data_IF_525244504516
#
_entry.id   IF_525244504516
#
_cell.length_a   1.000
_cell.length_b   1.000
_cell.length_c   1.000
_cell.angle_alpha   90.00
_cell.angle_beta   90.00
_cell.angle_gamma   90.00
#
_symmetry.space_group_name_H-M   'P 1'
#
loop_
_entity.id
_entity.type
_entity.pdbx_description
1 polymer ?
#
# COMPACT_ATOMS: atom_id res chain seq x y z
N UNK A 1 1.12 -4.85 -0.39
CA UNK A 1 -0.40 -5.85 -0.68
C UNK A 1 -1.86 -5.42 -0.26
N UNK A 2 -1.61 -5.11 1.20
CA UNK A 2 -3.11 -5.04 2.26
C UNK A 2 -3.60 -3.72 1.78
N UNK A 3 -3.01 -2.57 1.09
CA UNK A 3 -3.53 -1.68 0.93
C UNK A 3 -4.55 -1.46 -0.39
N UNK A 4 -3.57 -1.91 -1.25
CA UNK A 4 -4.04 -1.71 -2.78
C UNK A 4 -4.30 -3.11 -2.81
N UNK A 5 -6.17 -3.45 -3.92
CA UNK A 5 -6.18 -4.31 -4.38
C UNK A 5 -4.94 -5.27 -5.61
N UNK A 6 -5.39 -6.32 -5.31
CA UNK A 6 -4.43 -7.15 -6.37
C UNK A 6 -4.96 -7.69 -7.66
N UNK A 7 -5.00 -6.92 -8.76
CA UNK A 7 -5.29 -7.51 -10.04
C UNK A 7 -4.40 -8.64 -10.73
N UNK A 8 -4.75 -9.63 -10.95
CA UNK A 8 -4.33 -10.54 -11.87
C UNK A 8 -4.45 -10.51 -13.07
N UNK A 9 -3.54 -10.57 -13.71
CA UNK A 9 -3.49 -10.55 -15.18
C UNK A 9 -2.69 -11.33 -16.30
N UNK A 10 -3.58 -11.61 -17.13
CA UNK A 10 -2.64 -13.08 -18.08
C UNK A 10 -1.84 -12.44 -18.82
N UNK A 11 -1.64 -11.39 -19.34
CA UNK A 11 -0.13 -11.19 -20.07
C UNK A 11 0.63 -10.08 -18.64
N UNK A 12 1.73 -10.29 -19.37
CA UNK A 12 2.85 -9.29 -18.92
C UNK A 12 2.48 -7.77 -19.05
N UNK A 13 1.99 -7.52 -20.26
CA UNK A 13 1.90 -5.90 -20.59
C UNK A 13 0.24 -5.79 -21.03
N UNK A 14 -0.45 -4.85 -20.61
CA UNK A 14 -1.73 -4.75 -20.78
C UNK A 14 -1.86 -2.92 -21.08
N UNK A 15 -3.25 -3.13 -21.25
CA UNK A 15 -3.91 -1.62 -20.83
C UNK A 15 -5.11 -1.67 -19.88
N UNK A 16 -4.85 -0.39 -19.12
CA UNK A 16 -5.78 -0.39 -18.03
C UNK A 16 -6.70 0.88 -18.30
N UNK A 17 -7.64 0.79 -17.74
CA UNK A 17 -8.49 1.93 -18.01
C UNK A 17 -8.62 3.31 -16.83
N UNK A 18 -8.27 4.59 -16.94
CA UNK A 18 -8.53 5.69 -15.70
C UNK A 18 -9.83 6.31 -16.35
N UNK A 19 -10.70 5.98 -15.47
CA UNK A 19 -11.87 7.02 -15.37
C UNK A 19 -12.13 8.32 -15.21
N UNK A 20 -12.65 8.93 -16.48
CA UNK A 20 -12.68 10.50 -16.42
C UNK A 20 -13.72 10.68 -15.25
N UNK A 21 -13.55 11.56 -14.48
CA UNK A 21 -14.53 11.98 -12.74
C UNK A 21 -15.82 12.74 -13.69
N UNK A 22 -15.80 13.16 -15.07
CA UNK A 22 -16.74 14.19 -15.41
C UNK A 22 -18.15 13.58 -16.30
N UNK A 23 -17.91 11.82 -16.52
CA UNK A 23 -18.53 11.06 -17.05
C UNK A 23 -19.50 10.43 -16.42
N UNK A 24 -18.51 9.86 -15.18
CA UNK A 24 -18.89 8.97 -14.18
C UNK A 24 -19.83 10.02 -13.48
N UNK A 25 -19.85 11.64 -13.24
CA UNK A 25 -20.70 12.20 -12.23
C UNK A 25 -21.60 12.79 -12.92
N UNK A 26 -21.63 13.01 -14.25
CA UNK A 26 -22.73 13.52 -15.10
C UNK A 26 -24.20 12.84 -15.13
N UNK A 27 -25.36 13.81 -14.95
CA UNK A 27 -26.61 13.02 -14.79
C UNK A 27 -26.84 13.21 -16.81
N UNK A 28 -26.77 11.64 -17.33
CA UNK A 28 -27.05 11.25 -18.95
C UNK A 28 -28.67 11.15 -19.02
N UNK A 29 -29.42 10.76 -17.69
CA UNK A 29 -30.54 10.14 -17.55
C UNK A 29 -31.59 11.67 -18.76
N UNK A 30 -32.10 11.31 -19.98
CA UNK A 30 -32.81 12.38 -20.45
C UNK A 30 -34.33 11.60 -20.65
N UNK A 31 -35.20 12.12 -20.44
CA UNK A 31 -36.64 12.01 -20.63
C UNK A 31 -37.21 11.65 -21.78
N UNK A 32 -37.12 9.80 -22.36
CA UNK A 32 -37.73 9.49 -23.57
C UNK A 32 -38.69 10.65 -23.97
N UNK A 33 -39.17 11.27 -25.04
CA UNK A 33 -39.96 11.46 -25.61
C UNK A 33 -41.15 9.86 -25.98
N UNK A 34 -42.30 10.76 -26.48
CA UNK A 34 -43.15 9.38 -26.92
C UNK A 34 -42.76 9.09 -28.38
N UNK A 35 -42.39 7.82 -29.04
CA UNK A 35 -42.11 7.57 -30.19
C UNK A 35 -40.48 7.63 -30.51
N UNK A 36 -39.66 8.70 -29.65
CA UNK A 36 -38.20 8.97 -29.77
C UNK A 36 -37.54 7.89 -28.83
N UNK A 37 -36.60 8.22 -29.97
CA UNK A 37 -35.00 7.65 -29.10
C UNK A 37 -34.28 8.93 -28.21
N UNK A 38 -33.68 8.13 -27.25
CA UNK A 38 -32.99 9.66 -26.81
C UNK A 38 -31.11 9.12 -26.71
N UNK A 39 -30.09 9.90 -26.84
CA UNK A 39 -28.99 9.86 -27.60
C UNK A 39 -28.04 8.94 -26.67
N UNK A 40 -27.82 7.97 -27.02
CA UNK A 40 -26.98 7.07 -26.21
C UNK A 40 -25.85 7.96 -24.94
N UNK A 41 -25.63 7.63 -23.91
CA UNK A 41 -24.62 8.05 -23.06
C UNK A 41 -23.06 7.40 -23.74
N UNK A 42 -22.01 7.97 -23.23
CA UNK A 42 -20.71 7.91 -23.81
C UNK A 42 -20.17 7.69 -22.11
N UNK A 43 -19.70 6.55 -21.81
CA UNK A 43 -18.41 6.72 -20.84
C UNK A 43 -17.10 7.03 -21.31
N UNK A 44 -16.35 7.89 -20.69
CA UNK A 44 -15.25 8.32 -21.64
C UNK A 44 -13.81 7.60 -20.37
N UNK A 45 -12.96 7.25 -20.94
CA UNK A 45 -11.58 6.58 -19.96
C UNK A 45 -10.00 7.39 -21.02
N UNK A 46 -9.52 7.20 -20.10
CA UNK A 46 -7.87 7.03 -20.72
C UNK A 46 -7.33 5.68 -20.69
N UNK A 47 -6.66 5.53 -21.56
CA UNK A 47 -6.12 3.91 -21.48
C UNK A 47 -4.76 4.62 -21.69
N UNK A 48 -4.05 3.38 -20.28
CA UNK A 48 -2.43 3.40 -19.78
C UNK A 48 -2.26 2.10 -19.34
N UNK A 49 -1.34 2.06 -20.04
CA UNK A 49 -0.30 0.50 -20.08
C UNK A 49 0.22 0.45 -18.55
N UNK A 50 -0.12 -0.63 -18.19
CA UNK A 50 0.92 -1.83 -17.45
C UNK A 50 1.46 -2.33 -17.88
N UNK A 51 3.10 -2.81 -17.20
CA UNK A 51 4.21 -3.92 -17.65
C UNK A 51 4.84 -4.07 -16.32
N UNK A 52 4.02 -5.34 -16.09
CA UNK A 52 4.72 -6.68 -14.97
C UNK A 52 6.01 -7.15 -15.17
N UNK A 53 7.03 -6.10 -14.80
CA UNK A 53 8.65 -6.49 -14.63
C UNK A 53 8.91 -7.85 -13.60
N UNK A 54 9.43 -8.93 -14.44
CA UNK A 54 10.15 -10.34 -13.16
C UNK A 54 11.16 -9.63 -12.44
N UNK A 55 11.44 -9.72 -11.23
CA UNK A 55 12.03 -9.79 -10.44
C UNK A 55 12.73 -11.43 -9.29
N UNK A 56 13.91 -10.97 -9.19
CA UNK A 56 14.54 -12.59 -8.92
C UNK A 56 15.56 -12.23 -7.70
N UNK A 57 15.44 -13.29 -6.92
CA UNK A 57 16.09 -13.31 -5.58
C UNK A 57 16.89 -14.97 -6.37
N UNK A 58 18.06 -15.10 -5.89
CA UNK A 58 18.75 -16.48 -5.68
C UNK A 58 19.71 -16.52 -4.82
N UNK A 59 19.44 -17.17 -3.51
CA UNK A 59 20.48 -17.96 -2.70
C UNK A 59 20.88 -19.40 -2.35
N UNK A 60 22.24 -19.55 -2.57
CA UNK A 60 22.91 -21.19 -2.42
C UNK A 60 22.84 -21.42 -0.59
N UNK A 61 22.98 -22.79 -1.36
CA UNK A 61 22.61 -23.72 -0.29
C UNK A 61 23.72 -25.15 -0.58
N UNK A 62 25.10 -24.82 0.26
CA UNK A 62 26.20 -25.79 0.36
C UNK A 62 25.71 -27.23 0.71
N UNK A 63 25.56 -28.43 -0.14
CA UNK A 63 24.98 -29.22 0.23
C UNK A 63 25.71 -30.10 1.10
N UNK A 64 26.97 -30.24 0.75
CA UNK A 64 28.26 -30.57 1.86
C UNK A 64 28.08 -30.32 3.63
N UNK A 65 27.80 -29.19 3.20
CA UNK A 65 27.28 -28.32 5.14
C UNK A 65 26.08 -28.92 5.39
N UNK A 66 25.13 -28.94 4.47
CA UNK A 66 23.47 -29.27 4.75
C UNK A 66 23.54 -30.76 5.17
N UNK A 67 24.85 -31.76 4.58
CA UNK A 67 24.44 -33.14 5.52
C UNK A 67 24.91 -32.98 7.26
N UNK A 68 26.34 -32.29 7.30
CA UNK A 68 26.45 -32.58 8.36
C UNK A 68 25.51 -32.12 9.54
N UNK A 69 24.26 -31.06 9.18
CA UNK A 69 23.51 -31.24 10.02
C UNK A 69 21.85 -32.15 10.16
N UNK A 70 22.09 -32.97 8.78
CA UNK A 70 21.29 -34.19 8.91
C UNK A 70 22.37 -35.30 9.72
N UNK A 71 23.44 -35.30 9.47
CA UNK A 71 23.68 -36.28 10.42
C UNK A 71 24.17 -36.31 11.83
N UNK A 72 24.05 -35.12 12.32
CA UNK A 72 24.11 -34.63 13.76
C UNK A 72 22.83 -34.92 14.47
N UNK A 73 21.43 -35.52 13.72
CA UNK A 73 20.40 -35.20 14.20
C UNK A 73 19.69 -34.43 14.71
N UNK A 74 19.77 -32.91 14.25
CA UNK A 74 19.41 -31.60 14.31
C UNK A 74 17.98 -31.86 13.89
N UNK A 75 16.87 -31.23 14.90
CA UNK A 75 15.79 -30.99 14.58
C UNK A 75 15.65 -30.77 13.13
N UNK A 76 14.05 -31.02 12.55
CA UNK A 76 14.13 -30.47 11.23
C UNK A 76 14.07 -28.92 11.16
N UNK A 77 13.28 -28.09 12.45
CA UNK A 77 13.37 -26.89 12.52
C UNK A 77 14.40 -26.32 12.01
N UNK A 78 15.41 -26.69 12.53
CA UNK A 78 17.09 -26.23 11.97
C UNK A 78 17.45 -26.47 10.82
N UNK A 79 16.93 -27.13 9.54
CA UNK A 79 17.16 -27.32 8.29
C UNK A 79 17.73 -25.81 7.48
N UNK A 80 18.56 -25.97 7.14
CA UNK A 80 19.12 -24.74 6.25
C UNK A 80 18.85 -23.97 5.41
N UNK A 81 18.18 -25.45 4.20
CA UNK A 81 16.84 -25.21 3.07
C UNK A 81 15.77 -24.48 3.67
N UNK A 82 14.97 -24.72 4.31
CA UNK A 82 14.07 -23.74 5.14
C UNK A 82 14.21 -22.43 5.78
N UNK A 83 15.47 -22.68 6.43
CA UNK A 83 16.15 -20.93 6.67
C UNK A 83 16.10 -20.10 5.45
N UNK A 84 16.54 -20.88 4.53
CA UNK A 84 16.74 -20.09 3.45
C UNK A 84 15.36 -19.65 2.23
N UNK A 85 14.47 -20.70 2.40
CA UNK A 85 13.29 -20.52 1.68
C UNK A 85 12.77 -19.20 2.43
N UNK A 86 12.72 -19.43 3.71
CA UNK A 86 12.54 -18.07 4.59
C UNK A 86 12.91 -16.95 4.23
N UNK A 87 13.78 -16.98 4.54
CA UNK A 87 14.71 -15.48 4.02
C UNK A 87 14.30 -14.99 2.25
N UNK A 88 14.36 -15.46 1.51
CA UNK A 88 14.22 -16.02 0.15
C UNK A 88 12.52 -15.14 0.12
N UNK A 89 11.40 -15.71 1.12
CA UNK A 89 9.88 -15.12 0.88
C UNK A 89 9.93 -13.71 1.78
N UNK A 90 10.55 -13.71 2.67
CA UNK A 90 10.91 -12.30 3.67
C UNK A 90 11.28 -11.16 2.81
N UNK A 91 12.41 -11.26 1.69
CA UNK A 91 13.34 -10.47 0.94
C UNK A 91 12.02 -9.83 -0.41
N UNK A 92 11.28 -10.88 -0.77
CA UNK A 92 10.58 -10.53 -1.82
C UNK A 92 9.45 -9.89 -1.10
N UNK A 93 9.10 -9.97 0.22
CA UNK A 93 8.15 -9.20 1.09
C UNK A 93 8.97 -8.02 1.49
N UNK A 94 9.75 -8.00 1.44
CA UNK A 94 10.71 -6.76 1.89
C UNK A 94 10.49 -5.12 0.20
N UNK A 95 11.26 -6.61 -1.09
CA UNK A 95 10.91 -5.22 -2.09
C UNK A 95 9.49 -5.42 -2.27
N UNK A 96 8.61 -6.04 -2.09
CA UNK A 96 7.06 -5.48 -2.36
C UNK A 96 6.87 -3.63 -1.57
N UNK A 97 7.29 -4.28 -0.48
CA UNK A 97 6.81 -2.83 0.37
C UNK A 97 7.80 -1.54 0.12
N UNK A 98 8.97 -2.38 -0.44
CA UNK A 98 9.84 -1.00 -1.14
C UNK A 98 9.18 -0.19 -2.37
N UNK A 99 8.40 -1.25 -3.36
CA UNK A 99 8.05 -0.82 -4.28
C UNK A 99 6.81 -0.28 -4.01
N UNK A 100 6.42 -0.52 -3.40
CA UNK A 100 4.93 0.40 -2.64
C UNK A 100 5.09 1.57 -2.44
N UNK A 101 6.44 1.83 -1.34
CA UNK A 101 6.97 3.46 -1.04
C UNK A 101 6.96 4.08 -2.37
N UNK A 102 7.84 3.37 -3.17
CA UNK A 102 8.15 4.47 -4.25
C UNK A 102 7.28 4.43 -5.20
N UNK A 103 6.14 4.15 -5.35
CA UNK A 103 4.99 4.25 -6.39
C UNK A 103 3.62 5.01 -5.72
N UNK A 104 3.52 4.90 -4.54
CA UNK A 104 2.45 4.89 -3.78
C UNK A 104 2.40 6.26 -2.69
N UNK A 105 3.40 5.88 -1.89
CA UNK A 105 3.25 6.47 -0.53
C UNK A 105 5.29 7.20 -1.02
N UNK A 106 4.89 8.55 -1.66
CA UNK A 106 5.86 9.55 -2.12
C UNK A 106 5.54 10.56 -2.87
N UNK A 107 6.12 11.89 -2.00
CA UNK A 107 6.14 13.31 -2.51
C UNK A 107 5.76 13.51 -3.98
N UNK A 108 4.41 13.89 -4.65
CA UNK A 108 4.87 14.50 -6.24
C UNK A 108 4.22 13.17 -6.70
N UNK A 109 3.40 11.92 -6.09
CA UNK A 109 2.98 11.19 -7.01
C UNK A 109 1.44 10.77 -7.09
N UNK A 110 0.65 12.11 -5.95
CA UNK A 110 -0.58 12.16 -5.87
C UNK A 110 -0.96 13.71 -6.68
N UNK A 111 -1.90 14.29 -7.28
CA UNK A 111 -2.43 15.59 -7.63
C UNK A 111 -3.15 16.02 -6.55
N UNK A 112 -3.82 15.35 -4.98
CA UNK A 112 -4.12 15.90 -4.22
C UNK A 112 -2.65 15.66 -2.98
N UNK A 113 -2.20 16.75 -2.53
CA UNK A 113 -1.18 16.99 -1.95
C UNK A 113 -1.18 17.61 -0.98
N UNK A 114 -0.88 17.22 0.46
CA UNK A 114 -0.82 18.37 1.18
C UNK A 114 0.42 18.28 2.22
N UNK A 115 0.54 19.46 2.62
CA UNK A 115 2.38 19.72 3.89
C UNK A 115 2.10 20.24 4.93
N UNK A 116 1.94 19.48 6.08
CA UNK A 116 2.39 20.05 7.48
C UNK A 116 3.21 21.23 7.51
N UNK A 117 2.97 22.20 8.17
CA UNK A 117 3.26 23.41 8.73
C UNK A 117 3.42 23.43 10.46
N UNK A 118 4.56 23.66 10.67
CA UNK A 118 4.84 23.58 12.68
C UNK A 118 4.30 24.80 12.94
N UNK A 119 4.02 26.23 12.36
CA UNK A 119 2.94 27.65 13.09
C UNK A 119 2.81 28.26 11.85
N UNK A 120 1.83 28.77 12.01
CA UNK A 120 1.46 29.85 11.18
C UNK A 120 -0.40 29.20 10.77
N UNK A 121 -0.87 29.97 10.18
CA UNK A 121 -2.23 29.92 9.83
C UNK A 121 -2.04 29.01 8.03
N UNK A 122 -2.43 28.12 8.12
CA UNK A 122 -2.81 27.02 6.84
C UNK A 122 -3.31 27.80 5.53
N UNK A 123 -2.54 27.62 4.60
CA UNK A 123 -2.56 28.32 3.43
C UNK A 123 -2.65 27.01 2.10
N UNK A 124 -3.94 27.28 1.00
CA UNK A 124 -3.95 26.58 0.22
C UNK A 124 -3.83 24.91 0.88
N UNK A 125 -2.59 24.19 0.22
CA UNK A 125 -2.50 22.88 0.18
C UNK A 125 -1.27 22.33 1.93
N UNK A 126 -1.62 23.60 2.71
CA UNK A 126 -1.22 23.23 3.80
C UNK A 126 -1.88 22.96 4.61
N UNK A 127 -1.39 22.14 6.19
CA UNK A 127 -2.17 21.84 7.17
C UNK A 127 -1.14 22.05 8.74
N UNK A 128 -1.90 22.27 10.09
CA UNK A 128 -0.93 22.08 10.67
C UNK A 128 -0.66 20.34 11.47
N UNK A 129 0.65 20.74 11.86
CA UNK A 129 1.34 19.05 11.80
C UNK A 129 0.44 18.66 13.20
N UNK A 130 0.55 17.15 13.14
CA UNK A 130 -0.28 16.06 13.99
C UNK A 130 0.12 16.59 14.94
N UNK A 131 1.52 16.60 15.63
CA UNK A 131 1.70 17.39 16.90
C UNK A 131 1.19 18.22 17.48
N UNK A 132 0.68 19.64 16.76
CA UNK A 132 0.04 20.82 17.35
C UNK A 132 -0.99 20.46 18.26
N UNK A 133 -1.18 21.45 19.00
CA UNK A 133 -2.16 21.14 19.97
C UNK A 133 -3.72 21.62 19.35
N UNK A 134 -3.16 23.00 18.28
CA UNK A 134 -3.96 23.26 17.37
C UNK A 134 -4.55 22.70 16.29
N UNK A 135 -4.37 21.54 16.55
CA UNK A 135 -4.58 20.57 14.88
C UNK A 135 -5.68 19.90 15.28
N UNK A 136 -6.89 19.78 14.67
CA UNK A 136 -7.79 19.12 15.15
C UNK A 136 -8.22 17.91 13.64
N UNK A 137 -7.94 17.06 14.34
CA UNK A 137 -7.74 15.69 13.24
C UNK A 137 -8.72 15.14 13.05
N UNK A 138 -9.98 15.34 13.39
CA UNK A 138 -11.33 14.71 13.23
C UNK A 138 -12.09 15.94 12.45
N UNK A 139 -12.00 17.17 12.33
CA UNK A 139 -12.59 17.73 11.47
C UNK A 139 -11.81 18.08 10.15
N UNK A 140 -10.29 18.19 10.11
CA UNK A 140 -9.38 17.60 8.73
C UNK A 140 -9.63 16.48 8.67
N UNK A 141 -9.47 15.27 8.63
CA UNK A 141 -9.89 14.34 7.99
C UNK A 141 -10.96 14.05 7.23
N UNK A 142 -12.20 14.54 8.31
CA UNK A 142 -13.67 14.97 7.77
C UNK A 142 -13.90 15.81 6.31
N UNK A 143 -12.76 16.70 6.55
CA UNK A 143 -12.71 17.79 5.46
C UNK A 143 -12.07 17.32 4.11
N UNK A 144 -11.07 16.73 4.38
CA UNK A 144 -10.18 15.74 3.23
C UNK A 144 -11.28 14.46 2.79
N UNK A 145 -11.34 13.50 3.34
CA UNK A 145 -12.72 12.98 3.03
C UNK A 145 -14.21 14.01 1.75
N UNK A 146 -14.41 14.66 2.60
CA UNK A 146 -15.95 15.53 1.96
C UNK A 146 -15.07 15.95 0.48
N UNK A 147 -13.98 16.50 -0.06
CA UNK A 147 -13.09 16.56 -1.05
C UNK A 147 -12.90 15.58 -1.89
N UNK A 148 -12.49 14.36 -1.41
CA UNK A 148 -12.12 13.22 -2.32
C UNK A 148 -13.63 12.60 -2.76
N UNK A 149 -14.68 12.90 -1.74
CA UNK A 149 -16.23 12.54 -2.32
C UNK A 149 -16.42 13.28 -3.10
N UNK A 150 -16.34 14.28 -3.31
CA UNK A 150 -16.85 15.27 -4.32
C UNK A 150 -16.54 15.57 -5.63
N UNK A 151 -14.64 15.07 -5.71
CA UNK A 151 -14.25 14.89 -6.47
C UNK A 151 -13.64 13.45 -7.46
N UNK A 152 -14.27 12.31 -6.15
CA UNK A 152 -14.24 11.03 -7.36
C UNK A 152 -15.02 10.21 -7.02
N UNK A 153 -16.21 10.45 -6.55
CA UNK A 153 -17.55 10.36 -6.06
C UNK A 153 -17.85 9.09 -5.16
N UNK A 154 -16.27 8.97 -4.74
CA UNK A 154 -16.20 7.71 -3.30
C UNK A 154 -15.56 7.94 -2.34
N UNK A 155 -16.26 7.46 -1.14
CA UNK A 155 -15.75 7.95 0.29
C UNK A 155 -14.37 7.28 0.90
N UNK A 156 -13.26 8.11 0.88
CA UNK A 156 -11.84 7.18 1.39
C UNK A 156 -12.37 6.14 2.56
N UNK A 157 -11.98 5.28 1.93
CA UNK A 157 -12.08 3.94 3.06
C UNK A 157 -10.78 3.39 4.03
N UNK A 158 -9.62 3.80 3.32
CA UNK A 158 -8.69 3.41 4.04
C UNK A 158 -7.08 4.73 4.32
N UNK A 159 -6.96 4.75 5.39
CA UNK A 159 -5.52 5.56 5.86
C UNK A 159 -5.04 5.03 6.06
N UNK A 160 -3.26 4.94 5.29
CA UNK A 160 -2.14 4.31 5.58
C UNK A 160 -1.17 5.77 6.21
N UNK A 161 -0.86 5.59 7.29
CA UNK A 161 -0.22 6.19 8.28
C UNK A 161 1.70 5.95 8.12
N UNK A 162 2.48 6.82 8.62
CA UNK A 162 3.48 6.13 8.73
C UNK A 162 3.85 5.90 10.18
N UNK A 163 5.24 5.32 10.62
CA UNK A 163 5.18 5.44 12.57
C UNK A 163 4.99 6.70 12.72
N UNK A 164 5.54 7.59 12.74
CA UNK A 164 5.74 8.74 13.41
C UNK A 164 4.11 9.68 13.31
N UNK A 165 3.91 9.67 12.45
CA UNK A 165 2.73 10.17 11.88
C UNK A 165 1.08 9.43 13.17
N UNK A 166 1.29 8.18 12.63
CA UNK A 166 0.72 7.50 13.99
C UNK A 166 0.91 7.47 15.46
N UNK A 167 2.06 7.38 15.64
CA UNK A 167 2.16 7.86 17.22
C UNK A 167 1.88 9.50 17.71
N UNK A 168 1.91 10.49 16.66
CA UNK A 168 1.57 11.68 17.21
C UNK A 168 0.11 11.60 16.92
N UNK A 169 -0.84 10.91 15.89
CA UNK A 169 -2.23 11.06 16.09
C UNK A 169 -2.72 10.43 17.50
N UNK A 170 -1.78 9.06 17.99
CA UNK A 170 -2.41 8.12 18.62
C UNK A 170 -2.18 8.86 20.17
N UNK A 171 -1.72 10.00 20.23
CA UNK A 171 -1.08 10.86 21.28
C UNK A 171 -1.99 12.16 21.36
N UNK A 172 -2.63 12.66 20.61
CA UNK A 172 -2.89 14.19 20.01
C UNK A 172 -4.60 14.10 21.18
N UNK A 173 -4.12 14.88 22.13
CA UNK A 173 -5.51 15.17 23.31
C UNK A 173 -6.87 15.12 22.58
N UNK A 174 -7.12 15.60 21.64
CA UNK A 174 -8.81 15.47 20.93
C UNK A 174 -9.12 14.29 21.00
N UNK A 175 -7.82 13.25 20.27
CA UNK A 175 -8.28 11.59 20.24
C UNK A 175 -8.37 10.82 21.32
N UNK A 176 -7.57 11.31 22.37
CA UNK A 176 -7.64 10.92 23.34
C UNK A 176 -8.83 11.46 24.57
N UNK A 177 -9.17 12.38 24.40
CA UNK A 177 -9.91 12.89 25.15
C UNK A 177 -12.11 12.40 24.76
N UNK A 178 -11.73 12.23 23.63
CA UNK A 178 -12.53 11.16 22.81
C UNK A 178 -12.67 9.67 23.35
N UNK A 179 -11.96 8.82 23.26
CA UNK A 179 -11.37 7.60 23.37
C UNK A 179 -11.43 7.56 24.98
N UNK A 180 -11.25 8.24 26.04
CA UNK A 180 -11.61 8.09 27.47
C UNK A 180 -13.39 8.47 27.65
N UNK A 181 -13.98 8.79 27.06
CA UNK A 181 -15.47 8.77 27.54
C UNK A 181 -15.60 7.05 26.66
N UNK A 182 -15.10 6.83 26.04
CA UNK A 182 -15.54 5.44 25.40
C UNK A 182 -15.35 4.55 26.14
N UNK A 183 -14.26 4.39 26.58
CA UNK A 183 -13.84 3.19 27.60
C UNK A 183 -14.53 2.98 29.22
N UNK A 184 -14.69 2.35 29.31
CA UNK A 184 -15.46 1.88 31.09
C UNK A 184 -13.84 1.92 32.20
N UNK A 185 -14.32 2.16 33.10
CA UNK A 185 -13.47 2.02 34.15
C UNK A 185 -12.53 1.38 34.14
N UNK A 186 -12.91 0.24 34.17
CA UNK A 186 -12.49 -1.25 34.26
C UNK A 186 -11.19 -1.71 33.48
N UNK A 187 -11.26 -0.82 31.96
CA UNK A 187 -10.24 -0.96 31.31
C UNK A 187 -10.01 0.33 30.34
N UNK A 188 -8.60 0.63 30.72
CA UNK A 188 -8.57 2.04 30.10
C UNK A 188 -8.21 2.08 28.71
N UNK A 189 -8.89 2.92 28.17
CA UNK A 189 -8.65 2.81 26.36
C UNK A 189 -7.46 2.90 26.06
N UNK A 190 -7.17 1.93 25.05
CA UNK A 190 -5.98 1.67 24.45
C UNK A 190 -5.93 2.31 23.37
N UNK A 191 -5.51 3.62 22.34
CA UNK A 191 -5.30 3.92 21.15
C UNK A 191 -4.54 3.20 20.18
N UNK A 192 -5.48 2.39 19.86
CA UNK A 192 -4.94 1.34 18.80
C UNK A 192 -5.15 1.94 17.05
N UNK A 193 -4.92 0.64 16.16
CA UNK A 193 -4.93 1.64 14.70
C UNK A 193 -7.06 1.23 14.66
N UNK A 194 -7.96 0.10 15.30
CA UNK A 194 -8.91 -0.30 15.53
C UNK A 194 -9.81 1.57 15.76
N UNK A 195 -9.05 1.39 17.30
CA UNK A 195 -9.69 2.39 17.38
C UNK A 195 -9.84 3.75 16.93
N UNK A 196 -8.67 3.88 16.22
CA UNK A 196 -8.15 5.40 15.51
C UNK A 196 -9.08 5.59 14.12
N UNK A 197 -9.50 4.20 13.65
CA UNK A 197 -10.26 4.13 12.27
C UNK A 197 -11.85 4.06 12.84
N UNK A 198 -12.07 4.07 13.78
CA UNK A 198 -13.45 4.62 14.64
C UNK A 198 -13.25 5.81 14.62
N UNK A 199 -13.12 6.39 15.38
CA UNK A 199 -13.01 7.87 15.55
C UNK A 199 -12.74 8.73 14.62
N UNK A 200 -11.86 7.87 13.58
CA UNK A 200 -11.90 9.01 12.42
C UNK A 200 -12.65 8.43 11.32
N UNK A 201 -13.20 7.64 11.74
CA UNK A 201 -14.33 6.91 10.80
C UNK A 201 -13.94 6.52 9.31
N UNK A 202 -12.64 5.57 9.59
CA UNK A 202 -12.20 4.67 8.23
C UNK A 202 -12.59 3.46 8.65
N UNK A 203 -12.89 2.28 7.48
CA UNK A 203 -12.49 1.09 7.50
C UNK A 203 -11.62 0.66 7.99
N UNK A 204 -10.35 1.19 7.64
CA UNK A 204 -9.44 0.75 7.79
C UNK A 204 -8.10 1.42 8.30
N UNK A 205 -6.88 1.24 9.17
CA UNK A 205 -5.98 2.19 9.48
C UNK A 205 -5.14 0.95 8.94
N UNK A 206 -4.02 1.65 8.64
CA UNK A 206 -2.62 0.89 8.57
C UNK A 206 -1.66 1.77 8.62
N UNK A 207 -0.81 0.92 9.88
CA UNK A 207 0.67 1.49 9.89
C UNK A 207 1.98 1.11 9.44
N UNK A 208 2.69 2.06 8.35
CA UNK A 208 3.79 1.43 7.72
C UNK A 208 4.89 1.58 8.67
N UNK A 209 5.37 0.31 9.37
CA UNK A 209 6.48 -0.03 9.90
C UNK A 209 7.53 -0.68 9.73
N UNK A 210 7.17 -1.57 8.47
CA UNK A 210 8.31 -1.53 7.50
C UNK A 210 9.73 -1.10 7.88
N UNK A 211 10.55 -2.19 8.32
CA UNK A 211 12.07 -1.59 7.86
C UNK A 211 12.91 -1.75 6.88
N UNK A 212 14.37 -1.32 7.17
CA UNK A 212 15.03 -1.74 5.75
C UNK A 212 16.72 -1.27 6.03
N UNK A 213 17.62 -1.98 5.70
CA UNK A 213 18.71 -1.53 5.70
C UNK A 213 19.36 -0.67 4.53
N UNK A 214 19.53 1.01 4.55
CA UNK A 214 19.74 1.26 3.85
C UNK A 214 21.54 2.00 3.51
N UNK A 215 22.20 1.35 3.78
CA UNK A 215 23.74 1.28 3.60
C UNK A 215 24.07 -0.04 2.42
N UNK A 216 25.03 0.42 2.09
CA UNK A 216 26.07 -0.24 1.27
C UNK A 216 26.37 -1.96 1.48
N UNK A 217 26.57 -2.64 0.82
CA UNK A 217 27.29 -3.74 1.30
C UNK A 217 28.70 -3.83 1.91
N UNK A 218 28.75 -4.06 3.18
CA UNK A 218 30.03 -3.52 3.71
C UNK A 218 30.50 -2.29 4.78
N UNK A 219 29.34 -1.49 4.30
CA UNK A 219 28.96 -0.08 5.44
C UNK A 219 28.26 -0.37 6.57
N UNK A 220 28.51 0.18 7.71
CA UNK A 220 27.35 -0.01 8.66
C UNK A 220 26.51 0.53 8.58
N UNK A 221 25.45 -0.67 9.75
CA UNK A 221 23.89 -0.76 9.12
C UNK A 221 23.32 0.86 8.89
N UNK A 222 22.58 1.12 8.55
CA UNK A 222 21.62 2.45 8.65
C UNK A 222 19.95 1.78 8.03
N UNK A 223 19.49 1.94 9.25
CA UNK A 223 18.26 1.03 9.60
C UNK A 223 17.54 2.32 9.50
N UNK A 224 16.50 2.15 8.16
CA UNK A 224 15.88 3.04 7.77
C UNK A 224 14.03 2.47 7.96
N UNK A 225 12.75 3.88 8.25
CA UNK A 225 11.79 3.07 7.52
C UNK A 225 11.61 2.72 6.05
N UNK A 226 10.67 1.79 5.56
CA UNK A 226 10.55 1.97 4.07
C UNK A 226 9.58 3.20 3.62
N UNK A 227 8.83 3.16 4.35
CA UNK A 227 7.94 4.48 3.53
C UNK A 227 8.19 5.75 4.82
N UNK A 228 8.16 6.77 4.31
CA UNK A 228 8.06 7.93 5.09
C UNK A 228 7.40 7.57 6.30
N UNK A 229 8.07 8.00 7.57
CA UNK A 229 7.45 7.81 8.61
C UNK A 229 6.81 8.97 9.25
N UNK A 230 6.87 9.81 8.52
CA UNK A 230 6.03 11.42 9.04
C UNK A 230 4.40 11.49 7.81
N UNK A 231 4.86 10.88 6.59
CA UNK A 231 3.76 10.74 5.34
C UNK A 231 2.25 9.99 6.40
N UNK A 232 1.25 10.47 5.65
CA UNK A 232 0.22 9.32 5.50
C UNK A 232 -0.73 9.69 3.71
N UNK A 233 -1.42 8.74 3.77
CA UNK A 233 -2.03 8.98 2.48
C UNK A 233 -3.57 8.00 2.99
N UNK A 234 -4.48 9.09 2.59
CA UNK A 234 -5.83 8.42 2.15
C UNK A 234 -6.46 7.69 0.89
N UNK A 235 -7.07 6.62 0.97
CA UNK A 235 -7.45 6.22 -0.25
C UNK A 235 -8.74 5.40 0.15
N UNK A 236 -9.47 5.20 -1.29
CA UNK A 236 -10.35 4.53 -1.44
C UNK A 236 -9.89 3.60 -2.23
N UNK A 237 -9.98 1.91 -2.16
CA UNK A 237 -9.69 1.18 -2.82
C UNK A 237 -10.94 0.30 -2.67
N UNK A 238 -10.95 -0.27 -3.93
CA UNK A 238 -12.39 -1.70 -4.21
C UNK A 238 -11.52 -2.74 -3.73
N UNK A 239 -13.05 -3.45 -2.88
CA UNK A 239 -12.47 -4.96 -2.16
C UNK A 239 -11.90 -5.92 -3.42
N UNK A 240 -13.17 -5.43 -4.83
CA UNK A 240 -13.38 -6.60 -5.84
C UNK A 240 -12.66 -5.81 -7.23
N UNK A 241 -11.27 -6.00 -7.45
CA UNK A 241 -10.57 -5.83 -8.76
C UNK A 241 -11.51 -6.22 -9.76
N UNK A 242 -11.71 -4.89 -10.37
CA UNK A 242 -12.18 -5.36 -11.84
C UNK A 242 -11.91 -4.01 -12.71
N UNK A 243 -11.61 -4.48 -14.13
CA UNK A 243 -11.47 -3.40 -15.25
C UNK A 243 -12.48 -2.24 -15.15
N UNK A 244 -13.55 -1.90 -14.72
CA UNK A 244 -14.69 -0.68 -14.48
C UNK A 244 -15.33 -0.66 -13.14
N UNK A 245 -14.21 -1.02 -12.39
CA UNK A 245 -14.55 -0.09 -10.79
C UNK A 245 -13.28 0.44 -10.69
N UNK A 246 -13.85 2.17 -10.14
CA UNK A 246 -12.84 2.76 -9.73
C UNK A 246 -11.52 2.75 -8.68
N UNK A 247 -11.10 3.00 -8.42
CA UNK A 247 -10.14 2.67 -7.46
C UNK A 247 -8.82 3.93 -7.57
N UNK A 248 -8.01 4.00 -6.36
CA UNK A 248 -6.94 4.95 -6.53
C UNK A 248 -5.52 4.35 -6.92
N UNK A 249 -5.86 3.43 -6.72
CA UNK A 249 -4.49 2.33 -7.46
C UNK A 249 -4.87 0.69 -7.47
N UNK A 250 -3.59 0.08 -8.35
CA UNK A 250 -3.81 -1.20 -7.95
C UNK A 250 -2.59 -1.95 -8.85
N UNK A 251 -2.39 -2.92 -8.15
CA UNK A 251 -1.03 -4.07 -7.75
C UNK A 251 -1.27 -4.97 -8.92
N UNK A 252 -1.08 -4.71 -10.34
CA UNK A 252 -1.04 -5.64 -11.12
C UNK A 252 0.08 -7.18 -11.17
N UNK A 253 -0.58 -8.41 -11.23
CA UNK A 253 0.47 -9.22 -10.78
C UNK A 253 -0.14 -9.96 -12.06
N UNK A 254 1.06 -10.69 -12.51
CA UNK A 254 1.37 -11.75 -13.75
C UNK A 254 1.49 -13.09 -12.73
N UNK A 255 1.41 -14.21 -13.54
CA UNK A 255 1.87 -15.20 -13.14
C UNK A 255 2.62 -15.57 -14.57
N UNK A 256 3.77 -15.54 -14.06
CA UNK A 256 4.85 -16.22 -14.90
C UNK A 256 5.36 -17.29 -15.09
N UNK A 257 4.72 -18.42 -14.70
CA UNK A 257 4.86 -20.02 -14.41
C UNK A 257 3.87 -20.74 -14.62
N UNK A 258 3.23 -19.75 -14.67
CA UNK A 258 1.66 -20.41 -15.33
C UNK A 258 0.99 -21.26 -13.95
N UNK A 259 1.22 -21.50 -12.54
CA UNK A 259 0.88 -21.71 -11.59
C UNK A 259 0.03 -21.46 -10.37
N UNK A 260 -0.62 -20.65 -11.12
CA UNK A 260 -1.82 -19.07 -10.73
C UNK A 260 -1.40 -18.38 -9.34
N UNK A 261 0.52 -18.56 -9.10
CA UNK A 261 0.51 -17.29 -8.40
C UNK A 261 1.70 -16.16 -8.97
N UNK A 262 1.90 -15.30 -8.47
CA UNK A 262 2.53 -14.24 -9.18
C UNK A 262 4.43 -14.13 -7.78
N UNK A 263 3.87 -14.79 -6.97
CA UNK A 263 5.34 -15.22 -6.80
C UNK A 263 5.38 -16.54 -6.51
N UNK A 264 6.52 -17.07 -6.67
CA UNK A 264 6.81 -18.51 -6.91
C UNK A 264 8.59 -18.43 -6.68
N UNK A 265 8.68 -19.99 -5.66
CA UNK A 265 10.16 -20.55 -5.03
C UNK A 265 10.37 -21.57 -5.52
N UNK A 266 11.24 -21.62 -6.34
CA UNK A 266 11.83 -23.17 -6.93
C UNK A 266 13.49 -23.07 -6.70
N UNK A 267 13.37 -24.64 -6.80
CA UNK A 267 15.00 -25.23 -6.83
C UNK A 267 15.96 -25.82 -7.93
N UNK A 268 17.02 -25.34 -7.91
CA UNK A 268 17.51 -25.91 -8.90
C UNK A 268 19.10 -26.35 -8.42
N UNK A 269 19.62 -27.15 -9.16
CA UNK A 269 20.94 -27.61 -8.72
C UNK A 269 22.03 -26.44 -9.22
N UNK A 270 23.09 -26.41 -8.51
CA UNK A 270 24.39 -26.23 -9.42
C UNK A 270 24.99 -26.55 -9.85
N UNK A 271 26.11 -26.41 -10.74
CA UNK A 271 27.10 -26.62 -11.88
C UNK A 271 27.52 -27.90 -11.08
N UNK A 272 27.97 -28.93 -12.14
CA UNK A 272 28.45 -30.12 -11.41
C UNK A 272 29.74 -29.78 -11.17
N UNK A 273 30.01 -30.72 -10.04
CA UNK A 273 31.35 -30.35 -9.48
C UNK A 273 30.85 -29.24 -7.65
N UNK A 274 30.65 -28.58 -7.98
CA UNK A 274 30.19 -27.35 -6.94
C UNK A 274 29.30 -27.96 -5.74
N UNK A 275 28.32 -28.98 -5.97
CA UNK A 275 27.71 -29.68 -4.87
C UNK A 275 26.83 -28.62 -4.34
N UNK A 276 26.51 -27.78 -4.89
CA UNK A 276 25.70 -26.66 -4.36
C UNK A 276 24.19 -26.58 -4.94
N UNK A 277 23.13 -26.10 -4.34
CA UNK A 277 22.08 -26.20 -4.71
C UNK A 277 21.00 -24.63 -4.55
N UNK A 278 20.43 -24.18 -5.24
CA UNK A 278 20.01 -22.89 -5.21
C UNK A 278 18.62 -22.96 -5.27
N UNK A 279 18.05 -22.07 -4.02
CA UNK A 279 16.93 -21.58 -3.70
C UNK A 279 16.79 -19.75 -4.90
N UNK A 280 15.59 -20.10 -5.47
CA UNK A 280 15.59 -18.95 -6.45
C UNK A 280 13.72 -18.70 -5.97
N UNK A 281 13.74 -16.90 -5.72
CA UNK A 281 12.42 -16.80 -5.38
C UNK A 281 12.19 -15.88 -6.91
N UNK A 282 11.25 -15.91 -7.13
CA UNK A 282 10.81 -14.97 -8.62
C UNK A 282 9.35 -14.05 -7.91
N UNK A 283 9.21 -12.93 -8.58
CA UNK A 283 8.37 -12.44 -8.37
C UNK A 283 7.82 -11.62 -9.61
N UNK A 284 6.49 -11.20 -9.75
CA UNK A 284 5.69 -10.40 -11.15
C UNK A 284 5.07 -9.35 -10.74
N UNK A 285 5.58 -8.21 -10.58
CA UNK A 285 4.18 -6.80 -10.34
C UNK A 285 4.36 -5.53 -10.97
N UNK A 286 3.57 -4.92 -10.98
CA UNK A 286 3.52 -3.32 -11.32
C UNK A 286 2.52 -2.27 -10.54
N UNK A 287 2.95 -1.58 -10.26
CA UNK A 287 2.01 -0.95 -9.16
C UNK A 287 1.80 0.44 -9.60
N UNK A 288 0.51 0.43 -10.14
CA UNK A 288 0.20 2.16 -10.94
C UNK A 288 -1.48 2.60 -10.01
N UNK A 289 -1.07 4.44 -10.41
CA UNK A 289 -2.39 4.51 -9.27
C UNK A 289 -2.82 5.21 -11.00
N UNK A 290 -4.38 4.65 -10.54
CA UNK A 290 -6.05 4.51 -11.56
C UNK A 290 -6.61 5.42 -11.45
N UNK A 291 -6.60 6.45 -10.24
CA UNK A 291 -7.07 7.62 -10.12
C UNK A 291 -6.27 8.64 -9.25
N UNK A 292 -6.43 9.60 -9.52
CA UNK A 292 -5.86 11.10 -8.57
C UNK A 292 -7.02 11.22 -7.47
N UNK A 293 -7.80 11.56 -7.85
CA UNK A 293 -9.30 11.99 -7.34
C UNK A 293 -10.25 11.12 -6.42
N UNK A 294 -9.29 9.95 -6.17
CA UNK A 294 -9.40 8.78 -5.01
C UNK A 294 -8.46 8.47 -3.73
N UNK A 295 -7.53 9.58 -3.66
CA UNK A 295 -6.52 9.90 -3.03
C UNK A 295 -6.17 11.06 -2.52
N UNK A 296 -5.64 11.41 -1.19
CA UNK A 296 -4.87 12.52 -0.66
C UNK A 296 -3.83 11.83 0.17
N UNK A 297 -2.53 12.43 -0.32
CA UNK A 297 -1.07 12.62 0.14
C UNK A 297 -0.82 13.32 1.35
N UNK A 298 -0.40 13.52 2.68
CA UNK A 298 0.00 13.90 3.19
C UNK A 298 1.40 13.82 3.97
N UNK A 299 2.30 14.82 3.38
CA UNK A 299 3.47 15.06 3.81
C UNK A 299 4.11 16.08 5.21
N UNK A 300 5.07 15.46 5.26
CA UNK A 300 5.26 16.37 7.03
C UNK A 300 4.61 16.86 8.51
N UNK A 301 3.89 15.54 7.92
CA UNK A 301 2.81 15.28 9.47
C UNK A 301 3.07 15.31 10.33
N UNK A 302 4.63 15.40 11.23
CA UNK A 302 5.31 15.43 12.32
C UNK A 302 6.02 16.83 12.66
#
# INVERSE_FOLDING_TARGET
TSIFPICPVDFSTGFYYEFLKGDLARDNVARKPAFGKVSPAKMGHTDNSYKCVVDQIIVGVDQIGAINYQRAGVPASIDPRRSKVRFVSEQQLLHLDILFAESFFKTGVWANEFTGISSGTPSGSQFLKFNDANFDPVNFFDARKREIKLAGRRMPNKLSLGYDSFTALKNHPDILERVKYTGGTANPAIVNEQVLAQVLGFEEVKVLEATYNAAEEGQPDDMKFVCESDGALLTYTTNAPAIDEPSAGYIFTWDMLGNGNYMATDQFEGEGGTHSEFIEGLMSTDMKKTSDDLACYLSACV
#
